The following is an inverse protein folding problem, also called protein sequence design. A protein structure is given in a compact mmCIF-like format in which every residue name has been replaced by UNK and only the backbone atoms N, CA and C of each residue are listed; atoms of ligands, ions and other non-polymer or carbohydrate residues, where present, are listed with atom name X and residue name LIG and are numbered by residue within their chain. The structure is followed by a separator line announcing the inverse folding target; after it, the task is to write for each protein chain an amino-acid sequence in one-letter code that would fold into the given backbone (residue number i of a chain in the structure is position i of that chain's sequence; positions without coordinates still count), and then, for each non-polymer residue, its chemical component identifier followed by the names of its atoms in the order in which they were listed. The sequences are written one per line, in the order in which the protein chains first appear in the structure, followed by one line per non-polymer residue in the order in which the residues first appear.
data_IF_378067531049
#
_entry.id   IF_378067531049
#
_cell.length_a   1.000
_cell.length_b   1.000
_cell.length_c   1.000
_cell.angle_alpha   90.00
_cell.angle_beta   90.00
_cell.angle_gamma   90.00
#
_symmetry.space_group_name_H-M   'P 1'
#
loop_
_entity.id
_entity.type
_entity.pdbx_description
1 polymer ?
#
# COMPACT_ATOMS: atom_id res chain seq x y z
N UNK A 1 -4.04 -2.71 10.92
CA UNK A 1 -4.60 -1.66 10.10
C UNK A 1 -5.79 -1.39 11.36
N UNK A 2 -5.78 -0.10 11.78
CA UNK A 2 -6.83 0.39 12.72
C UNK A 2 -7.93 1.55 11.69
N UNK A 3 -8.75 1.36 11.57
CA UNK A 3 -10.20 2.29 11.15
C UNK A 3 -10.39 3.34 12.33
N UNK A 4 -10.32 4.58 11.87
CA UNK A 4 -10.49 5.76 13.04
C UNK A 4 -11.40 6.14 12.73
N UNK A 5 -12.26 6.55 13.64
CA UNK A 5 -13.53 7.07 13.36
C UNK A 5 -13.68 8.23 12.46
N UNK A 6 -15.23 8.34 12.31
CA UNK A 6 -15.54 9.26 10.95
C UNK A 6 -14.81 10.90 11.06
N UNK A 7 -15.75 11.19 12.23
CA UNK A 7 -15.29 12.45 12.91
C UNK A 7 -13.98 12.99 13.64
N UNK A 8 -12.63 12.22 13.68
CA UNK A 8 -11.83 12.13 14.17
C UNK A 8 -10.94 13.70 13.80
N UNK A 9 -10.88 13.91 12.52
CA UNK A 9 -10.59 15.53 11.65
C UNK A 9 -11.50 16.29 11.15
N UNK A 10 -12.78 16.36 12.02
CA UNK A 10 -13.41 17.01 11.62
C UNK A 10 -13.65 19.04 12.46
N UNK A 11 -12.82 18.74 13.45
CA UNK A 11 -12.29 20.42 14.05
C UNK A 11 -11.13 20.91 13.20
N UNK A 12 -10.12 20.07 12.75
CA UNK A 12 -9.09 20.44 12.19
C UNK A 12 -9.10 20.40 10.19
N UNK A 13 -9.69 19.91 9.86
CA UNK A 13 -10.15 19.78 8.70
C UNK A 13 -11.40 19.75 7.67
N UNK A 14 -12.75 20.09 9.06
CA UNK A 14 -14.16 20.92 8.35
C UNK A 14 -14.66 19.29 7.59
N UNK A 15 -14.03 18.28 7.45
CA UNK A 15 -14.92 17.21 7.14
C UNK A 15 -15.18 16.15 8.05
N UNK A 16 -15.91 14.71 7.48
CA UNK A 16 -15.72 13.39 8.52
C UNK A 16 -15.83 12.87 7.34
N UNK A 17 -14.48 12.24 7.26
CA UNK A 17 -14.01 11.12 6.50
C UNK A 17 -13.51 10.40 6.95
N UNK A 18 -13.88 9.07 7.16
CA UNK A 18 -13.30 7.38 7.40
C UNK A 18 -11.70 7.75 6.80
N UNK A 19 -10.97 7.08 7.97
CA UNK A 19 -9.45 7.12 7.81
C UNK A 19 -8.96 6.14 8.57
N UNK A 20 -7.78 5.38 7.75
CA UNK A 20 -7.02 4.03 8.36
C UNK A 20 -6.07 4.63 8.86
N UNK A 21 -5.16 4.33 9.54
CA UNK A 21 -3.80 3.87 10.33
C UNK A 21 -3.48 3.14 9.62
N UNK A 22 -2.39 2.75 8.95
CA UNK A 22 -1.83 1.78 8.47
C UNK A 22 -0.42 1.80 8.98
N UNK A 23 0.28 0.57 10.05
CA UNK A 23 1.78 0.15 10.48
C UNK A 23 2.06 -0.72 9.37
N UNK A 24 2.73 -0.81 8.71
CA UNK A 24 4.13 -1.37 7.92
C UNK A 24 5.33 -2.05 8.61
N UNK A 25 5.92 -3.14 8.63
CA UNK A 25 7.05 -3.84 8.53
C UNK A 25 7.21 -4.45 7.49
N UNK A 26 7.99 -4.31 7.51
CA UNK A 26 9.32 -4.07 6.11
C UNK A 26 9.90 -5.82 6.40
N UNK A 27 9.87 -6.57 5.58
CA UNK A 27 10.27 -8.02 6.17
C UNK A 27 11.19 -8.06 5.00
N UNK A 28 12.28 -9.17 4.98
CA UNK A 28 13.14 -9.36 3.58
C UNK A 28 12.72 -10.66 3.92
N UNK A 29 12.75 -11.58 2.82
CA UNK A 29 12.46 -13.17 2.53
C UNK A 29 11.17 -13.73 3.03
N UNK A 30 10.30 -12.64 2.75
CA UNK A 30 9.07 -13.43 3.33
C UNK A 30 8.39 -14.35 2.11
N UNK A 31 8.00 -15.45 2.65
CA UNK A 31 6.81 -16.00 1.73
C UNK A 31 5.45 -15.32 1.92
N UNK A 32 4.57 -14.97 0.78
CA UNK A 32 3.01 -14.78 0.75
C UNK A 32 2.77 -15.54 2.11
N UNK A 33 2.11 -14.79 3.14
CA UNK A 33 1.49 -15.60 4.22
C UNK A 33 -0.30 -15.66 3.52
N UNK A 34 -0.89 -16.70 3.46
CA UNK A 34 -2.05 -16.58 2.95
C UNK A 34 -3.07 -16.63 3.91
N UNK A 35 -4.06 -15.70 3.84
CA UNK A 35 -5.11 -15.49 4.53
C UNK A 35 -5.47 -14.15 5.23
N UNK A 36 -4.39 -13.85 6.29
CA UNK A 36 -4.93 -12.18 6.72
C UNK A 36 -3.86 -11.22 5.59
N UNK A 37 -2.95 -11.56 5.08
CA UNK A 37 -2.15 -10.40 3.76
C UNK A 37 -3.58 -10.48 2.82
N UNK A 38 -4.01 -11.39 2.28
CA UNK A 38 -5.55 -11.29 1.47
C UNK A 38 -6.75 -10.63 2.06
N UNK A 39 -7.32 -10.68 2.97
CA UNK A 39 -8.11 -10.12 3.74
C UNK A 39 -7.32 -8.51 4.00
N UNK A 40 -6.98 -8.12 3.97
CA UNK A 40 -5.85 -6.85 3.98
C UNK A 40 -6.08 -6.30 2.60
N UNK A 41 -6.17 -7.04 1.37
CA UNK A 41 -5.87 -5.97 0.12
C UNK A 41 -7.65 -6.84 -0.60
N UNK A 42 -8.36 -7.79 -0.14
CA UNK A 42 -9.63 -8.28 -0.68
C UNK A 42 -10.56 -7.19 -0.44
N UNK A 43 -11.59 -6.79 -1.44
CA UNK A 43 -13.11 -6.13 -1.03
C UNK A 43 -14.15 -6.99 -0.47
N UNK A 44 -14.83 -6.63 -0.02
CA UNK A 44 -16.15 -7.25 0.21
C UNK A 44 -17.69 -6.21 0.00
N UNK A 45 -18.25 -6.79 -0.36
CA UNK A 45 -19.63 -6.20 -0.82
C UNK A 45 -20.63 -6.20 0.04
N UNK A 46 -21.15 -5.28 0.16
CA UNK A 46 -22.36 -4.72 1.07
C UNK A 46 -23.70 -4.69 0.53
N UNK A 47 -24.62 -6.03 1.01
CA UNK A 47 -25.71 -5.69 0.24
C UNK A 47 -26.73 -4.31 0.46
N UNK A 48 -27.51 -3.99 -0.59
CA UNK A 48 -28.50 -3.13 -0.73
C UNK A 48 -29.30 -3.37 0.57
N UNK A 49 -30.70 -2.46 0.51
CA UNK A 49 -31.98 -3.18 1.88
C UNK A 49 -32.87 -3.75 0.72
N UNK A 50 -32.97 -3.90 -0.64
CA UNK A 50 -33.22 -4.10 -1.59
C UNK A 50 -32.99 -5.38 -1.31
N UNK A 51 -31.97 -6.33 -0.98
CA UNK A 51 -31.21 -7.78 -1.36
C UNK A 51 -31.08 -8.03 -2.59
N UNK A 52 -30.95 -7.03 -3.69
CA UNK A 52 -30.84 -7.41 -4.90
C UNK A 52 -29.47 -6.64 -5.62
N UNK A 53 -29.49 -5.73 -4.80
CA UNK A 53 -28.02 -4.75 -5.67
C UNK A 53 -26.76 -4.31 -4.47
N UNK A 54 -25.45 -4.21 -4.48
CA UNK A 54 -24.99 -3.96 -3.89
C UNK A 54 -24.93 -2.31 -3.43
N UNK A 55 -24.66 -1.93 -2.17
CA UNK A 55 -25.29 -0.68 -2.01
C UNK A 55 -23.29 -0.23 -1.92
N UNK A 56 -22.54 -0.57 -1.56
CA UNK A 56 -21.17 -0.37 -1.88
C UNK A 56 -20.20 -1.31 -1.62
N UNK A 57 -18.97 -1.38 -1.98
CA UNK A 57 -17.78 -2.03 -1.21
C UNK A 57 -16.74 -1.49 -0.41
N UNK A 58 -16.48 -2.41 0.60
CA UNK A 58 -15.11 -1.93 1.46
C UNK A 58 -14.31 -3.38 1.49
N UNK A 59 -12.72 -2.74 2.36
CA UNK A 59 -12.35 -3.63 2.73
C UNK A 59 -12.70 -5.08 3.34
N UNK A 60 -11.86 -6.24 3.17
CA UNK A 60 -12.54 -7.48 3.80
C UNK A 60 -12.31 -7.39 5.62
N UNK A 61 -11.11 -7.06 5.28
CA UNK A 61 -10.71 -6.82 6.92
C UNK A 61 -11.91 -6.34 8.12
N UNK A 62 -12.86 -5.47 7.13
CA UNK A 62 -13.55 -4.89 7.96
C UNK A 62 -15.29 -5.48 7.57
N UNK A 63 -15.63 -6.46 7.11
CA UNK A 63 -16.51 -7.21 6.76
C UNK A 63 -17.62 -7.78 8.07
N UNK A 64 -16.27 -8.69 8.71
CA UNK A 64 -16.49 -9.14 9.92
C UNK A 64 -17.97 -8.36 11.06
N UNK A 65 -18.75 -9.37 11.59
CA UNK A 65 -19.58 -8.78 12.78
C UNK A 65 -18.96 -7.75 13.33
N UNK A 66 -19.41 -7.04 14.15
CA UNK A 66 -18.85 -5.50 15.08
C UNK A 66 -18.03 -6.66 15.68
N UNK A 67 -18.28 -7.23 16.58
CA UNK A 67 -17.45 -8.09 17.91
C UNK A 67 -15.78 -8.02 17.31
N UNK A 68 -15.83 -8.62 15.53
CA UNK A 68 -14.66 -8.89 15.26
C UNK A 68 -13.73 -7.60 14.79
N UNK A 69 -14.73 -6.80 13.90
CA UNK A 69 -13.97 -5.44 13.69
C UNK A 69 -13.53 -4.50 15.06
N UNK A 70 -14.18 -4.66 15.98
CA UNK A 70 -13.40 -4.53 16.76
C UNK A 70 -12.25 -4.01 17.43
N UNK A 71 -11.61 -5.18 17.29
CA UNK A 71 -9.80 -5.62 16.85
C UNK A 71 -9.51 -4.69 16.34
N UNK A 72 -9.92 -4.10 15.14
CA UNK A 72 -9.30 -3.21 13.91
C UNK A 72 -10.08 -1.61 14.12
N UNK A 73 -10.44 -1.15 14.68
CA UNK A 73 -11.24 0.18 15.13
C UNK A 73 -10.97 0.29 16.56
N UNK A 74 -10.89 1.82 16.84
CA UNK A 74 -10.86 2.50 18.50
C UNK A 74 -12.86 2.78 18.14
N UNK A 75 -13.44 2.97 17.21
CA UNK A 75 -14.63 3.06 16.83
C UNK A 75 -15.42 2.60 18.31
N UNK A 76 -16.67 3.27 18.91
CA UNK A 76 -17.28 2.52 19.59
C UNK A 76 -18.68 1.52 19.05
N UNK A 77 -18.93 2.39 17.48
CA UNK A 77 -19.86 2.13 16.79
C UNK A 77 -19.83 2.34 15.25
N UNK A 78 -20.38 1.28 14.99
CA UNK A 78 -20.22 1.02 13.57
C UNK A 78 -21.74 0.90 12.83
N UNK A 79 -22.33 2.08 12.45
CA UNK A 79 -23.86 2.16 11.58
C UNK A 79 -23.52 2.79 9.94
N UNK A 80 -24.69 2.33 9.11
CA UNK A 80 -25.08 2.18 7.85
C UNK A 80 -25.28 3.80 7.54
N UNK A 81 -24.67 4.75 6.97
CA UNK A 81 -24.43 6.43 6.58
C UNK A 81 -24.23 6.60 4.93
N UNK A 82 -24.00 7.65 5.18
CA UNK A 82 -23.07 8.56 3.65
C UNK A 82 -21.83 8.59 3.93
N UNK A 83 -20.91 8.57 3.07
CA UNK A 83 -19.88 9.31 3.04
C UNK A 83 -19.74 10.65 2.98
N UNK A 84 -18.78 11.79 2.44
CA UNK A 84 -19.03 13.60 2.05
C UNK A 84 -19.52 13.43 0.80
N UNK A 85 -19.19 12.25 0.19
CA UNK A 85 -19.21 12.17 -1.20
C UNK A 85 -21.18 11.75 -2.26
N UNK A 86 -22.00 11.65 -0.84
CA UNK A 86 -23.10 10.91 -0.50
C UNK A 86 -23.56 9.42 -0.96
N UNK A 87 -22.58 9.12 -1.13
CA UNK A 87 -22.23 7.54 -1.31
C UNK A 87 -22.56 6.68 -0.17
N UNK A 88 -23.51 5.44 0.02
CA UNK A 88 -23.36 4.71 1.23
C UNK A 88 -21.89 4.05 1.42
N UNK A 89 -21.83 4.44 2.76
CA UNK A 89 -20.63 3.48 3.72
C UNK A 89 -21.12 3.10 5.15
N UNK A 90 -19.80 2.47 5.36
CA UNK A 90 -20.47 2.31 7.05
C UNK A 90 -19.32 3.91 7.63
N UNK A 91 -19.96 3.82 8.41
CA UNK A 91 -19.82 5.58 9.55
C UNK A 91 -19.11 4.93 10.66
N UNK A 92 -18.20 4.56 11.37
CA UNK A 92 -17.70 4.65 12.41
C UNK A 92 -17.41 5.66 13.40
N UNK A 93 -18.17 5.43 14.66
CA UNK A 93 -18.20 6.76 15.34
C UNK A 93 -17.65 6.26 16.64
N UNK A 94 -16.99 7.37 17.40
CA UNK A 94 -16.53 7.36 18.94
C UNK A 94 -17.70 8.42 19.63
N UNK A 95 -17.87 7.39 20.72
CA UNK A 95 -18.65 8.00 21.96
C UNK A 95 -18.02 8.03 23.06
N UNK A 96 -17.17 9.49 22.89
CA UNK A 96 -16.54 9.72 24.00
C UNK A 96 -15.22 11.34 23.62
N UNK A 97 -14.84 11.91 24.56
CA UNK A 97 -13.79 12.90 24.10
C UNK A 97 -12.65 13.02 23.58
N UNK A 98 -12.23 13.48 22.65
CA UNK A 98 -10.84 13.64 21.99
C UNK A 98 -9.49 12.99 22.94
N UNK A 99 -9.61 13.36 24.36
CA UNK A 99 -8.34 12.67 25.08
C UNK A 99 -8.86 11.31 24.85
N UNK A 100 -10.18 10.71 25.80
CA UNK A 100 -10.53 9.25 25.38
C UNK A 100 -10.06 8.93 24.05
N UNK A 101 -10.34 9.32 23.35
CA UNK A 101 -10.09 8.74 21.70
C UNK A 101 -8.91 8.02 21.61
N UNK A 102 -7.70 9.76 21.78
CA UNK A 102 -6.40 9.28 21.85
C UNK A 102 -5.99 8.33 22.53
N UNK A 103 -6.49 8.13 24.22
CA UNK A 103 -6.07 7.24 24.73
C UNK A 103 -6.22 5.68 24.16
N UNK A 104 -7.87 5.23 23.61
CA UNK A 104 -8.32 4.30 22.87
C UNK A 104 -7.10 3.65 22.06
N UNK A 105 -6.60 5.29 21.26
CA UNK A 105 -6.04 4.60 20.15
C UNK A 105 -4.64 4.21 20.50
N UNK A 106 -3.93 5.00 21.21
CA UNK A 106 -2.72 4.59 22.36
C UNK A 106 -2.62 3.21 22.74
N UNK A 107 -3.68 2.56 23.32
CA UNK A 107 -3.83 1.09 23.93
C UNK A 107 -4.05 0.26 22.80
N UNK A 108 -4.84 0.38 21.64
CA UNK A 108 -4.41 0.15 20.48
C UNK A 108 -3.27 -0.56 19.89
N UNK A 109 -2.88 0.50 19.76
CA UNK A 109 -1.65 0.50 18.98
C UNK A 109 -0.34 -0.31 19.80
N UNK A 110 -0.42 0.24 21.22
CA UNK A 110 0.23 -0.95 22.00
C UNK A 110 0.45 -2.09 21.96
N UNK A 111 -0.91 -2.71 21.86
CA UNK A 111 -1.41 -4.14 21.98
C UNK A 111 -1.15 -4.27 20.35
N UNK A 112 -0.87 -4.16 19.87
CA UNK A 112 -0.96 -4.67 18.19
C UNK A 112 0.60 -4.38 17.81
N UNK A 113 1.08 -3.46 18.79
CA UNK A 113 3.08 -3.54 18.31
C UNK A 113 3.78 -4.75 19.33
N UNK A 114 2.89 -5.04 20.33
CA UNK A 114 3.32 -6.09 20.76
C UNK A 114 2.56 -7.63 20.53
N UNK A 115 1.84 -7.36 19.89
CA UNK A 115 1.39 -8.62 18.89
C UNK A 115 1.99 -8.95 17.51
N UNK A 116 2.76 -8.20 16.86
CA UNK A 116 2.47 -7.70 15.56
C UNK A 116 3.80 -7.79 15.36
N UNK A 117 4.77 -6.90 15.98
CA UNK A 117 6.17 -6.38 15.45
C UNK A 117 7.22 -7.16 15.90
N UNK A 118 7.96 -8.12 14.87
CA UNK A 118 9.02 -9.07 15.35
C UNK A 118 10.21 -7.75 15.50
N UNK A 119 10.72 -8.35 16.76
CA UNK A 119 11.81 -7.46 16.61
C UNK A 119 13.03 -8.05 16.18
N UNK A 120 12.91 -9.07 15.61
CA UNK A 120 14.27 -9.99 14.88
C UNK A 120 14.19 -9.26 13.45
N UNK A 121 13.08 -9.10 13.02
CA UNK A 121 13.22 -8.45 11.54
C UNK A 121 13.39 -7.15 11.86
N UNK A 122 13.64 -6.24 12.68
CA UNK A 122 14.20 -4.97 13.11
C UNK A 122 15.36 -4.57 12.97
N UNK A 123 16.02 -5.89 13.85
CA UNK A 123 17.32 -5.59 14.19
C UNK A 123 18.25 -6.00 13.31
N UNK A 124 17.84 -7.51 12.13
CA UNK A 124 18.63 -7.85 10.92
C UNK A 124 18.91 -6.85 9.57
N UNK A 125 18.21 -6.06 9.35
CA UNK A 125 18.43 -5.06 8.39
C UNK A 125 19.30 -3.65 8.95
N UNK A 126 19.51 -3.48 10.30
CA UNK A 126 20.59 -2.36 10.33
C UNK A 126 21.73 -2.69 10.10
N UNK A 127 22.69 -2.40 9.36
CA UNK A 127 23.94 -1.93 9.37
C UNK A 127 24.31 -1.59 10.53
N UNK A 128 25.33 -2.00 11.43
CA UNK A 128 25.51 -1.87 12.84
C UNK A 128 26.31 -0.55 13.09
N UNK A 129 27.32 -0.50 11.36
CA UNK A 129 28.01 0.40 11.21
C UNK A 129 27.94 1.13 10.23
N UNK A 130 28.68 2.70 10.30
CA UNK A 130 28.86 3.84 9.44
C UNK A 130 29.24 2.99 8.38
N UNK A 131 30.33 2.12 8.24
CA UNK A 131 31.35 1.61 7.22
C UNK A 131 30.51 0.83 6.51
N UNK A 132 29.70 -0.42 7.16
CA UNK A 132 28.40 -1.58 6.70
C UNK A 132 27.50 -0.86 5.72
N UNK A 133 26.78 0.20 6.03
CA UNK A 133 26.19 1.17 5.57
C UNK A 133 26.82 2.16 4.44
N UNK A 134 27.80 2.19 4.07
CA UNK A 134 28.64 2.97 3.54
C UNK A 134 29.11 1.88 2.51
N UNK A 135 29.64 0.53 2.52
CA UNK A 135 29.41 -0.80 1.82
C UNK A 135 28.40 -1.14 1.22
N UNK A 136 27.51 -1.11 1.79
CA UNK A 136 26.34 -1.62 1.03
C UNK A 136 25.63 -0.52 0.40
N UNK A 137 25.67 0.88 0.46
CA UNK A 137 25.62 1.83 -0.53
C UNK A 137 26.17 2.01 -1.82
N UNK A 138 27.53 1.77 -1.31
CA UNK A 138 28.58 1.59 -2.77
C UNK A 138 28.20 0.22 -3.54
N UNK A 139 27.74 -0.76 -2.82
CA UNK A 139 27.35 -2.54 -3.79
C UNK A 139 26.21 -1.45 -4.76
N UNK A 140 25.77 -1.02 -3.87
CA UNK A 140 24.08 -0.50 -4.92
C UNK A 140 24.34 -0.12 -6.05
N UNK A 141 25.53 1.26 -5.74
CA UNK A 141 26.01 1.81 -6.56
C UNK A 141 26.63 1.42 -8.01
N UNK A 142 27.24 0.46 -7.34
CA UNK A 142 28.30 -0.47 -8.42
C UNK A 142 27.11 -0.91 -9.59
N UNK A 143 26.51 -1.37 -8.80
CA UNK A 143 24.97 -2.50 -9.18
C UNK A 143 24.59 -1.99 -9.94
N UNK A 144 23.89 -0.66 -9.90
CA UNK A 144 23.38 0.38 -11.13
C UNK A 144 24.28 0.66 -12.17
N UNK A 145 24.94 0.67 -11.59
CA UNK A 145 26.20 1.41 -12.84
C UNK A 145 26.30 0.10 -13.93
N UNK A 146 26.63 -1.10 -13.25
CA UNK A 146 26.52 -2.04 -14.45
C UNK A 146 25.12 -2.53 -15.01
N UNK A 147 24.14 -1.93 -14.43
CA UNK A 147 22.42 -2.12 -15.06
C UNK A 147 22.49 -1.03 -16.15
N UNK A 148 22.91 -0.01 -16.10
CA UNK A 148 22.93 1.64 -17.13
C UNK A 148 24.17 1.05 -18.04
N UNK A 149 25.08 0.89 -17.38
CA UNK A 149 26.57 0.07 -18.57
C UNK A 149 25.82 -0.59 -19.91
N UNK A 150 24.71 -1.71 -19.12
CA UNK A 150 24.39 -2.50 -20.30
C UNK A 150 23.18 -2.26 -20.87
N UNK A 151 22.64 -1.15 -20.47
CA UNK A 151 21.08 -0.66 -21.27
C UNK A 151 22.09 0.32 -22.37
N UNK A 152 23.00 1.14 -21.78
CA UNK A 152 23.44 2.06 -23.35
C UNK A 152 24.22 1.08 -24.48
N UNK A 153 25.02 0.14 -24.11
CA UNK A 153 25.70 -1.02 -24.67
C UNK A 153 24.07 -1.46 -25.88
N UNK A 154 23.31 -1.46 -25.17
CA UNK A 154 22.16 -1.85 -26.08
C UNK A 154 21.41 -1.20 -26.87
N UNK A 155 21.21 0.24 -26.59
CA UNK A 155 20.79 1.45 -27.26
C UNK A 155 21.91 1.46 -28.28
N UNK A 156 23.45 1.66 -27.83
CA UNK A 156 23.83 2.14 -29.14
C UNK A 156 23.85 1.23 -30.07
N UNK A 157 23.88 -0.14 -30.11
CA UNK A 157 23.79 -1.79 -30.85
C UNK A 157 22.65 -1.51 -31.55
N UNK A 158 21.10 -1.20 -30.79
CA UNK A 158 20.21 -0.96 -32.14
C UNK A 158 20.36 0.31 -32.98
N UNK A 159 20.57 1.58 -32.24
CA UNK A 159 21.09 2.76 -33.40
C UNK A 159 21.82 2.53 -34.62
N UNK A 160 23.20 1.54 -33.87
CA UNK A 160 23.96 1.21 -35.22
C UNK A 160 23.27 -0.03 -36.66
N UNK A 161 22.62 -0.73 -36.07
CA UNK A 161 21.80 -1.79 -36.67
C UNK A 161 20.59 -1.18 -37.65
N UNK A 162 20.16 0.29 -37.05
CA UNK A 162 19.27 0.98 -37.61
C UNK A 162 19.81 1.61 -38.66
N UNK A 163 20.87 2.09 -38.34
CA UNK A 163 21.63 3.47 -39.34
C UNK A 163 22.16 2.12 -40.23
N UNK A 164 23.00 1.12 -40.26
CA UNK A 164 23.14 -0.34 -41.28
C UNK A 164 22.08 -0.64 -42.57
N UNK A 165 20.68 -0.41 -41.63
CA UNK A 165 19.50 -0.96 -42.46
C UNK A 165 19.40 0.47 -43.66
N UNK A 166 19.34 1.06 -43.02
CA UNK A 166 18.91 2.57 -43.61
C UNK A 166 20.17 2.80 -44.91
N UNK A 167 21.36 2.54 -44.95
CA UNK A 167 22.36 2.86 -45.63
C UNK A 167 22.05 1.69 -46.76
N UNK A 168 21.37 0.36 -46.30
CA UNK A 168 21.07 -0.39 -47.34
C UNK A 168 19.79 -0.08 -47.78
N UNK A 169 19.48 0.78 -48.08
CA UNK A 169 17.81 1.29 -48.90
C UNK A 169 17.92 1.53 -50.05
N UNK A 170 18.93 2.55 -50.44
CA UNK A 170 19.12 3.32 -51.31
C UNK A 170 19.63 2.16 -52.54
N UNK A 171 20.71 1.16 -51.99
CA UNK A 171 20.93 0.20 -53.21
C UNK A 171 20.05 -0.99 -53.34
N UNK A 172 19.27 -0.86 -52.36
CA UNK A 172 18.06 -1.88 -52.83
C UNK A 172 17.20 -1.23 -53.81
N UNK A 173 16.73 0.26 -54.21
CA UNK A 173 15.82 0.83 -54.98
C UNK A 173 16.58 0.96 -56.52
N UNK A 174 18.15 0.91 -56.71
CA UNK A 174 18.86 0.86 -57.74
C UNK A 174 18.67 -0.30 -58.50
N UNK A 175 18.20 -1.67 -57.84
CA UNK A 175 18.73 -2.66 -58.13
C UNK A 175 17.36 -2.88 -58.84
N UNK A 176 16.37 -1.95 -58.40
CA UNK A 176 14.61 -2.43 -58.81
C UNK A 176 13.72 -1.58 -59.96
N UNK A 177 14.68 -1.42 -60.46
CA UNK A 177 14.81 -0.22 -61.41
C UNK A 177 14.76 -0.47 -62.90
N UNK A 178 13.87 -1.53 -63.73
CA UNK A 178 13.43 -1.78 -65.31
C UNK A 178 14.77 -0.98 -66.18
#
# INVERSE_FOLDING_TARGET
AIRLPSGMFSEHAGTEVGSDLIVLQKQTGKGITPGEEERFVRTAAVPSGDGFSIAFTHNSLFESPWEEVRSHTIATERTMGTNPYGKAAWVYQFNGGMDEMADSLRIQLTQDVAHHFDRKLYNTGVATTEEERQAEAEKKLLALRVTVGSSQKEAQKKDKERDDAFNLMPKAIEKSLP
#
